data_IF_704531280320
#
_entry.id   IF_704531280320
#
_cell.length_a   1.000
_cell.length_b   1.000
_cell.length_c   1.000
_cell.angle_alpha   90.00
_cell.angle_beta   90.00
_cell.angle_gamma   90.00
#
_symmetry.space_group_name_H-M   'P 1'
#
loop_
_entity.id
_entity.type
_entity.pdbx_description
1 polymer ?
#
# COMPACT_ATOMS: atom_id res chain seq x y z
N UNK A 1 -74.71 23.23 22.65
CA UNK A 1 -74.77 21.38 22.91
C UNK A 1 -75.14 21.41 21.17
N UNK A 2 -74.49 21.10 20.68
CA UNK A 2 -73.93 19.83 19.53
C UNK A 2 -73.71 19.00 19.85
N UNK A 3 -74.32 17.39 20.20
CA UNK A 3 -73.60 16.59 19.78
C UNK A 3 -73.25 15.79 18.83
N UNK A 4 -71.77 15.63 18.97
CA UNK A 4 -70.77 15.01 17.68
C UNK A 4 -70.98 13.43 18.03
N UNK A 5 -72.28 13.23 16.82
CA UNK A 5 -72.66 11.77 16.38
C UNK A 5 -71.19 11.00 15.87
N UNK A 6 -70.39 10.44 16.66
CA UNK A 6 -69.21 9.42 16.67
C UNK A 6 -69.87 8.29 15.58
N UNK A 7 -69.97 8.52 14.09
CA UNK A 7 -70.53 7.28 13.36
C UNK A 7 -69.89 5.77 13.27
N UNK A 8 -69.83 5.09 14.00
CA UNK A 8 -69.32 3.67 14.26
C UNK A 8 -67.72 3.81 14.18
N UNK A 9 -67.02 3.77 15.42
CA UNK A 9 -65.57 3.23 15.82
C UNK A 9 -65.76 1.86 15.63
N UNK A 10 -64.54 1.22 14.75
CA UNK A 10 -64.38 -0.37 14.47
C UNK A 10 -62.85 0.11 14.88
N UNK A 11 -62.18 -1.29 15.98
CA UNK A 11 -61.44 -1.44 16.33
C UNK A 11 -61.19 -3.35 15.74
N UNK A 12 -59.57 -3.23 15.40
CA UNK A 12 -59.36 -5.00 14.70
C UNK A 12 -58.46 -5.12 15.68
N UNK A 13 -57.81 -6.44 16.09
CA UNK A 13 -56.62 -6.36 16.99
C UNK A 13 -55.75 -6.51 16.00
N UNK A 14 -54.63 -5.65 15.98
CA UNK A 14 -53.46 -5.46 15.10
C UNK A 14 -52.34 -6.74 15.56
N UNK A 15 -52.60 -7.90 15.36
CA UNK A 15 -51.39 -9.23 15.81
C UNK A 15 -50.48 -9.08 14.84
N UNK A 16 -49.30 -8.29 15.73
CA UNK A 16 -47.91 -7.60 15.14
C UNK A 16 -47.12 -9.42 15.43
N UNK A 17 -47.45 -10.08 14.22
CA UNK A 17 -46.39 -11.04 14.07
C UNK A 17 -45.24 -10.85 14.49
N UNK A 18 -43.89 -11.20 15.02
CA UNK A 18 -42.36 -10.47 14.61
C UNK A 18 -41.58 -11.12 13.56
N UNK A 19 -41.72 -10.65 12.54
CA UNK A 19 -40.87 -11.23 11.23
C UNK A 19 -39.37 -11.38 12.04
N UNK A 20 -39.28 -12.85 12.23
CA UNK A 20 -38.29 -13.81 12.57
C UNK A 20 -37.15 -13.74 11.56
N UNK A 21 -37.69 -13.07 9.94
CA UNK A 21 -36.94 -12.59 8.99
C UNK A 21 -36.92 -11.69 8.73
N UNK A 22 -35.86 -10.40 8.88
CA UNK A 22 -35.80 -9.32 7.64
C UNK A 22 -35.89 -9.70 6.46
N UNK A 23 -36.58 -9.78 5.25
CA UNK A 23 -36.07 -9.81 4.10
C UNK A 23 -35.04 -8.34 3.66
N UNK A 24 -34.07 -8.77 3.66
CA UNK A 24 -32.71 -8.04 3.07
C UNK A 24 -33.20 -7.88 1.80
N UNK A 25 -33.66 -6.79 1.44
CA UNK A 25 -33.93 -5.80 0.25
C UNK A 25 -32.95 -6.54 -0.99
N UNK A 26 -33.12 -6.00 -2.15
CA UNK A 26 -32.28 -6.83 -3.07
C UNK A 26 -30.84 -5.85 -3.76
N UNK A 27 -31.22 -4.72 -3.04
CA UNK A 27 -30.68 -3.27 -3.06
C UNK A 27 -29.51 -3.76 -2.35
N UNK A 28 -29.14 -4.68 -1.28
CA UNK A 28 -28.29 -4.20 0.15
C UNK A 28 -27.41 -5.90 -0.19
N UNK A 29 -27.06 -6.68 -1.66
CA UNK A 29 -26.55 -7.47 -2.28
C UNK A 29 -25.32 -7.31 -3.14
N UNK A 30 -25.21 -6.00 -3.34
CA UNK A 30 -24.36 -5.56 -4.42
C UNK A 30 -23.09 -4.39 -3.92
N UNK A 31 -22.74 -4.64 -2.31
CA UNK A 31 -21.78 -3.88 -2.40
C UNK A 31 -20.68 -4.51 -2.10
N UNK A 32 -19.86 -5.48 -2.23
CA UNK A 32 -18.40 -6.18 -2.54
C UNK A 32 -19.11 -7.35 -3.05
N UNK A 33 -17.96 -7.94 -4.39
CA UNK A 33 -18.23 -9.42 -4.48
C UNK A 33 -17.25 -10.11 -3.49
N UNK A 34 -17.64 -10.72 -2.31
CA UNK A 34 -16.52 -11.27 -1.62
C UNK A 34 -16.24 -12.66 -2.18
N UNK A 35 -16.82 -13.08 -3.05
CA UNK A 35 -16.79 -14.48 -3.83
C UNK A 35 -15.41 -14.56 -4.59
N UNK A 36 -14.59 -13.47 -4.65
CA UNK A 36 -13.53 -13.09 -5.20
C UNK A 36 -12.31 -13.54 -4.45
N UNK A 37 -11.56 -14.33 -4.90
CA UNK A 37 -10.80 -15.29 -3.65
C UNK A 37 -9.93 -14.47 -3.53
N UNK A 38 -9.40 -14.09 -2.39
CA UNK A 38 -8.41 -13.24 -1.65
C UNK A 38 -8.66 -11.29 -2.29
N UNK A 39 -10.00 -11.22 -2.30
CA UNK A 39 -10.22 -10.06 -2.50
C UNK A 39 -10.49 -9.29 -1.10
N UNK A 40 -11.29 -9.77 0.04
CA UNK A 40 -11.93 -9.28 1.14
C UNK A 40 -10.49 -9.54 2.55
N UNK A 41 -9.28 -10.54 2.35
CA UNK A 41 -8.07 -9.98 3.20
C UNK A 41 -7.86 -8.93 2.91
N UNK A 42 -7.56 -8.98 1.11
CA UNK A 42 -6.92 -7.68 0.58
C UNK A 42 -7.41 -6.09 1.04
N UNK A 43 -8.81 -6.11 0.88
CA UNK A 43 -9.38 -5.10 1.40
C UNK A 43 -9.25 -4.72 2.95
N UNK A 44 -9.13 -5.81 3.56
CA UNK A 44 -8.73 -5.95 5.34
C UNK A 44 -7.99 -5.49 5.63
N UNK A 45 -6.55 -6.09 4.42
CA UNK A 45 -4.72 -5.33 4.79
C UNK A 45 -5.15 -4.10 4.63
N UNK A 46 -5.50 -3.30 3.48
CA UNK A 46 -5.72 -1.94 3.00
C UNK A 46 -6.20 -1.06 4.57
N UNK A 47 -7.58 -1.56 4.83
CA UNK A 47 -7.47 -0.95 6.25
C UNK A 47 -6.66 -0.77 7.37
N UNK A 48 -6.31 -2.21 7.74
CA UNK A 48 -5.17 -2.29 8.90
C UNK A 48 -3.83 -1.70 8.32
N UNK A 49 -3.92 -1.20 7.25
CA UNK A 49 -2.73 -0.44 6.96
C UNK A 49 -2.40 0.71 6.71
N UNK A 50 -3.45 1.34 6.73
CA UNK A 50 -4.16 2.64 6.76
C UNK A 50 -4.39 3.37 8.40
N UNK A 51 -4.50 1.68 9.37
CA UNK A 51 -4.61 2.23 10.82
C UNK A 51 -3.36 1.99 11.12
N UNK A 52 -2.28 2.00 10.47
CA UNK A 52 -0.85 1.82 11.01
C UNK A 52 -0.73 0.61 11.57
N UNK A 53 -1.44 -0.31 11.72
CA UNK A 53 -1.64 -2.00 12.02
C UNK A 53 -0.63 -2.72 11.07
N UNK A 54 0.05 -2.28 10.94
CA UNK A 54 1.33 -3.06 9.56
C UNK A 54 1.65 -3.93 9.80
N UNK A 55 2.00 -5.13 11.23
CA UNK A 55 1.79 -6.35 11.51
C UNK A 55 0.86 -7.45 10.89
N UNK A 56 -0.61 -6.84 11.52
CA UNK A 56 -1.53 -7.51 10.79
C UNK A 56 -2.31 -7.50 9.30
N UNK A 57 -1.82 -5.98 8.72
CA UNK A 57 -1.80 -6.00 7.24
C UNK A 57 -1.26 -7.03 6.43
N UNK A 58 0.45 -6.95 7.06
CA UNK A 58 0.54 -8.13 6.02
C UNK A 58 0.44 -9.10 6.01
N UNK A 59 -0.08 -9.74 7.59
CA UNK A 59 -0.58 -11.31 8.03
C UNK A 59 -1.85 -11.19 6.73
N UNK A 60 -3.14 -10.06 6.33
CA UNK A 60 -4.03 -10.87 5.45
C UNK A 60 -3.78 -10.43 3.88
N UNK A 61 -1.99 -9.10 4.03
CA UNK A 61 -1.72 -9.17 2.27
C UNK A 61 -1.59 -10.95 2.11
N UNK A 62 -1.03 -11.90 3.00
CA UNK A 62 -0.33 -13.43 3.38
C UNK A 62 -1.68 -14.02 2.70
N UNK A 63 -2.91 -13.42 3.41
CA UNK A 63 -3.74 -14.28 3.32
C UNK A 63 -4.48 -14.02 1.36
N UNK A 64 -4.30 -12.79 1.36
CA UNK A 64 -4.74 -12.64 -0.03
C UNK A 64 -4.10 -13.05 -1.21
N UNK A 65 -2.99 -13.17 -0.98
CA UNK A 65 -1.93 -13.62 -1.98
C UNK A 65 -2.84 -15.30 -1.62
N UNK A 66 -2.47 -15.93 -0.89
CA UNK A 66 -2.47 -17.11 -0.71
C UNK A 66 -4.03 -17.94 -1.23
N UNK A 67 -5.13 -17.20 -1.26
CA UNK A 67 -6.46 -17.18 -1.18
C UNK A 67 -6.56 -16.99 -3.03
N UNK A 68 -5.98 -16.20 -3.53
CA UNK A 68 -6.01 -15.54 -5.45
C UNK A 68 -5.03 -16.28 -5.71
N UNK A 69 -4.34 -17.20 -4.91
CA UNK A 69 -3.15 -18.34 -5.77
C UNK A 69 -2.02 -17.49 -5.96
N UNK A 70 -1.89 -16.06 -5.90
CA UNK A 70 -1.21 -15.37 -6.57
C UNK A 70 -1.51 -14.68 -8.00
N UNK A 71 -2.54 -15.15 -8.13
CA UNK A 71 -3.21 -14.51 -9.74
C UNK A 71 -3.66 -13.23 -9.49
N UNK A 72 -3.49 -12.41 -8.23
CA UNK A 72 -3.88 -11.18 -8.34
C UNK A 72 -2.90 -9.90 -7.77
N UNK A 73 -2.25 -9.30 -9.37
CA UNK A 73 -1.56 -8.62 -8.83
C UNK A 73 -1.12 -7.57 -8.01
N UNK A 74 -2.58 -6.57 -7.59
CA UNK A 74 -2.71 -5.98 -6.60
C UNK A 74 -2.39 -6.78 -4.96
N UNK A 75 -2.51 -8.02 -4.79
CA UNK A 75 -2.01 -8.37 -3.70
C UNK A 75 -0.77 -8.84 -3.70
N UNK A 76 0.11 -9.07 -4.34
CA UNK A 76 1.46 -9.30 -4.09
C UNK A 76 2.35 -7.86 -4.24
N UNK A 77 1.71 -6.96 -5.07
CA UNK A 77 2.43 -5.70 -4.46
C UNK A 77 2.13 -5.20 -3.57
N UNK A 78 0.85 -5.32 -3.14
CA UNK A 78 1.09 -4.71 -1.32
C UNK A 78 1.57 -5.58 -0.23
N UNK A 79 1.78 -7.35 -0.18
CA UNK A 79 2.63 -7.84 0.36
C UNK A 79 4.31 -7.02 0.25
N UNK A 80 4.53 -7.42 -0.98
CA UNK A 80 5.85 -6.83 -1.50
C UNK A 80 5.94 -5.39 -0.76
N UNK A 81 5.18 -4.43 -0.91
CA UNK A 81 5.49 -3.58 0.03
C UNK A 81 5.59 -3.51 1.67
N UNK A 82 4.81 -4.18 1.93
CA UNK A 82 4.63 -4.93 3.78
C UNK A 82 5.76 -5.40 3.43
N UNK A 83 6.65 -6.66 3.31
CA UNK A 83 7.74 -7.01 3.54
C UNK A 83 8.95 -5.70 3.20
N UNK A 84 9.27 -4.83 2.31
CA UNK A 84 9.54 -3.51 2.28
C UNK A 84 10.08 -2.97 3.43
N UNK A 85 8.87 -2.61 4.22
CA UNK A 85 8.56 -2.15 5.12
C UNK A 85 9.24 -2.81 6.37
N UNK A 86 8.96 -4.37 6.56
CA UNK A 86 9.59 -4.92 7.54
C UNK A 86 10.95 -5.59 7.50
N UNK A 87 11.68 -4.64 6.55
CA UNK A 87 13.19 -4.99 6.02
C UNK A 87 13.15 -6.42 5.55
N UNK A 88 12.20 -6.89 4.72
CA UNK A 88 12.38 -8.63 4.46
C UNK A 88 12.46 -7.92 2.71
N UNK A 89 13.77 -8.29 2.89
CA UNK A 89 14.04 -7.77 0.84
C UNK A 89 14.02 -9.05 0.35
N UNK A 90 14.44 -10.12 0.33
CA UNK A 90 14.38 -11.30 -0.16
C UNK A 90 12.87 -11.62 -0.26
N UNK A 91 11.59 -12.01 0.28
CA UNK A 91 10.18 -12.03 0.24
C UNK A 91 9.59 -10.78 -0.54
N UNK A 92 10.24 -9.48 -0.61
CA UNK A 92 9.79 -8.63 -1.05
C UNK A 92 10.09 -9.15 -2.70
N UNK A 93 11.57 -9.52 -3.01
CA UNK A 93 12.05 -9.83 -4.09
C UNK A 93 11.08 -10.86 -4.82
N UNK A 94 10.78 -11.64 -4.48
CA UNK A 94 9.60 -12.58 -4.92
C UNK A 94 8.46 -12.80 -5.08
N UNK A 95 7.91 -11.33 -4.60
CA UNK A 95 6.29 -10.79 -4.50
C UNK A 95 6.74 -9.53 -5.58
N UNK A 96 7.80 -9.28 -6.07
CA UNK A 96 7.60 -7.91 -7.28
C UNK A 96 8.36 -9.49 -8.32
N UNK A 97 8.96 -9.91 -8.42
CA UNK A 97 9.83 -10.59 -9.49
C UNK A 97 8.31 -10.74 -10.83
N UNK A 98 7.25 -11.83 -10.21
CA UNK A 98 6.16 -12.13 -11.36
C UNK A 98 5.52 -10.65 -11.73
N UNK A 99 5.41 -9.89 -11.24
CA UNK A 99 4.95 -8.12 -11.20
C UNK A 99 5.75 -7.72 -12.23
N UNK A 100 7.47 -7.67 -12.51
CA UNK A 100 7.82 -7.06 -13.48
C UNK A 100 8.48 -7.82 -14.26
N UNK A 101 7.69 -8.99 -14.89
CA UNK A 101 6.96 -9.91 -16.53
C UNK A 101 6.14 -9.51 -16.78
N UNK A 102 4.95 -8.87 -16.18
CA UNK A 102 3.56 -8.32 -16.64
C UNK A 102 3.94 -7.26 -16.37
N UNK A 103 4.06 -6.19 -15.72
CA UNK A 103 4.03 -4.95 -15.50
C UNK A 103 5.69 -3.99 -15.28
N UNK A 104 6.19 -4.46 -16.42
CA UNK A 104 7.80 -3.73 -16.64
C UNK A 104 7.87 -2.46 -16.75
N UNK A 105 6.65 -1.70 -16.47
CA UNK A 105 7.03 -0.27 -16.69
C UNK A 105 6.50 0.37 -15.75
N UNK A 106 5.72 -0.28 -14.69
CA UNK A 106 4.85 0.00 -13.49
C UNK A 106 5.65 0.46 -12.60
N UNK A 107 5.27 1.90 -12.09
CA UNK A 107 5.98 2.58 -10.92
C UNK A 107 6.05 1.86 -9.73
N UNK A 108 5.00 1.19 -9.22
CA UNK A 108 4.88 0.48 -7.82
C UNK A 108 5.81 -0.90 -8.15
N UNK A 109 5.98 -1.35 -8.83
CA UNK A 109 6.68 -2.61 -9.49
C UNK A 109 8.15 -2.20 -9.69
N UNK A 110 8.86 -1.18 -10.40
CA UNK A 110 10.18 -0.61 -10.30
C UNK A 110 10.66 -0.44 -9.31
N UNK A 111 10.14 0.85 -8.22
CA UNK A 111 10.27 1.05 -7.60
C UNK A 111 10.37 0.22 -5.99
N UNK A 112 9.44 -0.67 -6.32
CA UNK A 112 9.63 -2.28 -5.34
C UNK A 112 10.74 -3.18 -5.38
N UNK A 113 11.34 -2.92 -6.36
CA UNK A 113 12.32 -4.05 -6.73
C UNK A 113 13.76 -3.00 -6.12
N UNK A 114 13.71 -1.93 -6.68
CA UNK A 114 14.81 -0.61 -6.04
C UNK A 114 14.99 -0.61 -4.81
N UNK A 115 13.72 -0.41 -3.59
CA UNK A 115 13.51 -0.59 -2.54
C UNK A 115 13.95 -2.10 -2.21
N UNK A 116 13.96 -3.24 -2.56
CA UNK A 116 14.26 -4.54 -2.26
C UNK A 116 15.74 -4.89 -2.38
N UNK A 117 16.15 -4.01 -3.40
CA UNK A 117 17.76 -4.51 -3.81
C UNK A 117 18.41 -3.15 -2.82
N UNK A 118 18.01 -2.28 -2.52
CA UNK A 118 18.80 -1.34 -1.59
C UNK A 118 18.39 -2.09 -0.08
N UNK A 119 17.56 -2.64 0.63
CA UNK A 119 17.68 -3.11 1.47
C UNK A 119 18.33 -4.31 1.68
N UNK A 120 18.36 -5.07 0.48
CA UNK A 120 19.18 -6.01 0.67
C UNK A 120 21.20 -5.52 0.36
N UNK A 121 21.30 -4.29 0.10
CA UNK A 121 22.47 -3.89 0.02
C UNK A 121 23.23 -3.85 -1.38
N UNK A 122 22.18 -4.50 -2.39
CA UNK A 122 22.89 -4.75 -3.64
C UNK A 122 22.75 -3.35 -4.65
N UNK A 123 23.02 -2.39 -4.12
CA UNK A 123 23.28 -0.86 -4.39
C UNK A 123 23.45 -0.49 -5.76
N UNK A 124 24.34 -1.15 -6.33
CA UNK A 124 23.98 -0.90 -8.07
C UNK A 124 22.54 -1.15 -8.68
N UNK A 125 22.08 -2.78 -8.33
CA UNK A 125 20.94 -2.85 -8.83
C UNK A 125 19.76 -1.86 -8.48
N UNK A 126 19.62 -1.51 -6.89
CA UNK A 126 19.38 -0.39 -6.46
C UNK A 126 19.46 1.02 -7.65
N UNK A 127 20.26 1.24 -7.25
CA UNK A 127 20.64 2.51 -8.15
C UNK A 127 19.72 2.31 -9.78
N UNK A 128 19.91 1.20 -10.38
CA UNK A 128 19.58 0.82 -11.79
C UNK A 128 17.65 1.08 -11.88
N UNK A 129 17.52 0.30 -10.68
CA UNK A 129 15.64 0.23 -10.63
C UNK A 129 15.08 1.64 -9.91
N UNK A 130 15.77 2.58 -8.89
CA UNK A 130 15.54 3.51 -8.67
C UNK A 130 15.68 4.65 -9.94
N UNK A 131 16.49 4.65 -10.44
CA UNK A 131 16.69 5.51 -11.51
C UNK A 131 15.68 5.86 -12.62
N UNK A 132 15.52 4.43 -12.77
CA UNK A 132 14.59 3.99 -13.72
C UNK A 132 12.82 4.53 -13.00
N UNK A 133 12.71 4.71 -12.02
CA UNK A 133 11.90 5.05 -11.26
C UNK A 133 11.31 6.39 -10.98
N UNK A 134 12.50 7.00 -10.44
CA UNK A 134 12.76 8.58 -10.96
C UNK A 134 12.16 8.94 -12.05
N UNK A 135 12.58 8.43 -12.93
CA UNK A 135 12.14 9.14 -14.92
C UNK A 135 10.47 8.97 -14.68
N UNK A 136 9.46 8.36 -13.56
CA UNK A 136 8.55 8.37 -13.64
C UNK A 136 7.99 9.34 -12.81
N UNK A 137 8.87 9.33 -11.41
CA UNK A 137 8.50 10.00 -10.24
C UNK A 137 8.97 10.65 -9.79
N UNK A 138 9.66 12.08 -10.47
CA UNK A 138 10.85 12.80 -10.30
C UNK A 138 10.96 13.47 -9.25
N UNK A 139 9.91 13.73 -8.09
CA UNK A 139 9.70 14.88 -7.31
C UNK A 139 9.43 13.72 -5.60
N UNK A 140 9.82 12.03 -5.69
CA UNK A 140 9.69 11.33 -4.80
C UNK A 140 10.82 11.38 -4.06
N UNK A 141 10.56 12.29 -2.51
CA UNK A 141 11.74 12.42 -1.67
C UNK A 141 12.47 11.08 -1.00
N UNK A 142 11.74 9.67 -1.02
CA UNK A 142 11.79 8.89 -0.80
C UNK A 142 12.72 8.37 -1.60
N UNK A 143 12.72 8.53 -2.78
CA UNK A 143 13.69 7.16 -3.82
C UNK A 143 15.32 8.48 -4.08
N UNK A 144 14.85 9.64 -3.70
CA UNK A 144 16.11 10.59 -4.14
C UNK A 144 16.72 10.12 -2.51
N UNK A 145 16.41 9.89 -1.38
CA UNK A 145 17.07 9.38 -0.23
C UNK A 145 17.77 8.04 -0.47
N UNK A 146 16.71 7.25 -1.06
CA UNK A 146 17.26 5.97 -1.09
C UNK A 146 18.49 5.66 -2.06
N UNK A 147 17.92 6.41 -3.68
CA UNK A 147 19.22 7.04 -4.35
C UNK A 147 20.71 7.88 -3.86
N UNK A 148 20.44 8.50 -3.04
CA UNK A 148 21.40 9.34 -2.28
C UNK A 148 22.80 8.16 -1.73
N UNK A 149 22.10 7.46 -0.81
CA UNK A 149 22.40 6.70 -0.07
C UNK A 149 22.88 5.44 -1.02
N UNK A 150 22.45 4.80 -1.81
CA UNK A 150 22.61 3.99 -2.56
C UNK A 150 24.52 3.98 -3.54
N UNK A 151 24.13 5.48 -4.05
CA UNK A 151 24.82 6.21 -4.65
C UNK A 151 26.29 6.26 -3.62
N UNK A 152 26.32 6.95 -2.53
CA UNK A 152 27.44 6.71 -1.37
C UNK A 152 28.34 5.39 -1.22
N UNK A 153 26.84 4.41 -1.27
CA UNK A 153 27.31 2.66 -1.05
C UNK A 153 28.54 2.45 -2.31
N UNK A 154 28.13 2.73 -3.13
CA UNK A 154 29.04 2.69 -4.49
C UNK A 154 30.26 3.41 -4.31
N UNK A 155 30.03 4.11 -3.93
CA UNK A 155 31.65 5.72 -4.13
C UNK A 155 31.20 6.63 -4.86
N UNK A 156 29.81 7.00 -5.46
CA UNK A 156 29.64 7.49 -6.25
C UNK A 156 28.83 8.79 -5.38
N UNK A 157 30.25 9.44 -4.73
CA UNK A 157 29.88 10.88 -3.59
C UNK A 157 28.99 11.46 -4.63
N UNK A 158 29.82 12.58 -5.76
CA UNK A 158 28.74 13.92 -6.61
C UNK A 158 27.29 12.75 -6.77
N UNK A 159 26.94 11.94 -7.25
CA UNK A 159 26.07 11.70 -7.33
C UNK A 159 24.81 11.75 -6.27
N UNK A 160 25.82 10.81 -5.40
CA UNK A 160 25.18 10.83 -3.79
C UNK A 160 24.72 11.93 -3.06
N UNK A 161 25.94 13.19 -3.66
CA UNK A 161 25.13 14.79 -3.24
C UNK A 161 24.08 15.48 -3.89
N UNK A 162 23.60 15.41 -5.13
CA UNK A 162 23.00 15.54 -5.88
C UNK A 162 21.55 15.37 -5.68
N UNK A 163 21.09 13.95 -5.36
CA UNK A 163 20.22 13.55 -4.79
C UNK A 163 19.79 13.63 -4.10
N UNK A 164 20.53 13.59 -2.70
CA UNK A 164 20.74 14.34 -1.78
C UNK A 164 19.95 15.80 -1.09
N UNK A 165 20.83 16.73 -1.74
CA UNK A 165 20.55 18.26 -2.31
C UNK A 165 18.86 18.60 -2.80
N UNK A 166 18.88 17.78 -3.68
CA UNK A 166 17.26 17.76 -4.22
C UNK A 166 15.85 17.01 -3.49
N UNK A 167 16.03 16.16 -2.57
CA UNK A 167 15.54 15.72 -1.76
C UNK A 167 15.19 16.53 -0.50
N UNK A 168 16.50 17.35 -0.41
CA UNK A 168 16.49 18.41 0.73
C UNK A 168 15.75 19.67 0.26
N UNK A 169 15.87 20.23 -0.93
CA UNK A 169 15.30 21.05 -1.63
C UNK A 169 13.67 20.81 -1.77
N UNK A 170 13.22 19.93 -1.77
CA UNK A 170 11.23 19.34 -1.32
C UNK A 170 11.39 19.12 -0.08
N UNK A 171 11.98 18.72 0.94
CA UNK A 171 11.58 18.73 2.24
C UNK A 171 12.59 18.77 2.97
N UNK A 172 12.39 19.79 3.51
CA UNK A 172 14.51 20.33 4.01
C UNK A 172 14.29 19.97 5.43
N UNK A 173 13.11 19.14 6.30
CA UNK A 173 13.06 19.15 7.76
C UNK A 173 13.67 17.63 7.38
N UNK A 174 13.92 17.05 6.70
CA UNK A 174 15.06 15.57 6.86
C UNK A 174 15.86 15.72 7.38
N UNK A 175 16.29 15.59 8.85
CA UNK A 175 17.46 15.21 9.42
C UNK A 175 18.64 14.07 9.48
N UNK A 176 17.77 13.10 8.72
CA UNK A 176 18.57 12.18 8.78
C UNK A 176 19.57 11.97 7.38
N UNK A 177 19.15 12.78 6.18
CA UNK A 177 19.41 13.13 4.89
C UNK A 177 20.39 14.51 5.46
N UNK A 178 20.35 15.65 6.10
CA UNK A 178 21.27 16.18 6.47
C UNK A 178 22.32 16.08 6.96
N UNK A 179 22.47 14.82 7.87
CA UNK A 179 22.97 14.06 8.10
C UNK A 179 23.78 13.02 7.32
N UNK A 180 23.81 12.79 6.49
CA UNK A 180 23.49 11.77 4.97
C UNK A 180 24.94 12.64 4.25
N UNK A 181 24.21 13.98 3.76
CA UNK A 181 25.23 14.55 3.06
C UNK A 181 26.01 15.38 3.53
N UNK A 182 26.11 15.53 4.99
CA UNK A 182 27.46 15.70 5.68
C UNK A 182 28.19 14.86 5.50
N UNK A 183 28.24 13.81 5.66
CA UNK A 183 28.97 12.70 5.83
C UNK A 183 29.77 12.50 4.04
N UNK A 184 28.78 12.43 2.95
CA UNK A 184 28.80 12.75 1.93
C UNK A 184 30.49 13.77 1.64
N UNK A 185 29.88 14.66 2.40
CA UNK A 185 31.00 15.61 2.49
C UNK A 185 32.17 16.33 2.99
N UNK A 186 32.27 15.60 3.83
CA UNK A 186 33.16 15.28 5.17
C UNK A 186 34.24 14.41 4.92
N UNK A 187 33.88 13.43 3.41
CA UNK A 187 34.73 12.18 3.03
C UNK A 187 35.47 12.25 2.03
N UNK A 188 36.34 13.67 2.05
CA UNK A 188 36.94 14.03 0.96
C UNK A 188 38.56 13.50 0.95
#
# INVERSE_FOLDING_TARGET
DPSEKVVAERSAPVQVSPRTQIARPWSYRSSFNTNSPGLLPLARGDQLWNLKRYAEAEKEFERAVAESQGERPLARWKLGESYIRSGKADQAMEMFAPLEADFPRQFEVIAGLGYAHYLKGVFDKAVDYLTRAMQIRPADTTLLNALGESFMQIGDRERAKEALERSLSMNPDQEAVKELLAKVEQSK
#
